data_IF_949548095572
#
_entry.id   IF_949548095572
#
_cell.length_a   1.000
_cell.length_b   1.000
_cell.length_c   1.000
_cell.angle_alpha   90.00
_cell.angle_beta   90.00
_cell.angle_gamma   90.00
#
_symmetry.space_group_name_H-M   'P 1'
#
loop_
_entity.id
_entity.type
_entity.pdbx_description
1 polymer ?
#
# COMPACT_ATOMS: atom_id res chain seq x y z
N UNK A 1 -17.79 -13.06 2.39
CA UNK A 1 -16.76 -12.66 3.21
C UNK A 1 -15.91 -13.09 1.77
N UNK A 2 -15.22 -11.47 1.52
CA UNK A 2 -14.31 -11.18 0.28
C UNK A 2 -12.60 -11.17 0.65
N UNK A 3 -12.31 -12.28 0.54
CA UNK A 3 -10.76 -12.23 1.01
C UNK A 3 -9.85 -12.12 -0.15
N UNK A 4 -8.86 -11.74 -0.01
CA UNK A 4 -7.93 -10.94 -1.38
C UNK A 4 -6.39 -11.28 -0.55
N UNK A 5 -5.76 -12.27 -0.75
CA UNK A 5 -4.29 -12.51 -0.55
C UNK A 5 -3.75 -12.29 -1.51
N UNK A 6 -3.00 -11.23 -1.20
CA UNK A 6 -1.54 -10.77 -1.77
C UNK A 6 -1.42 -10.90 -3.13
N UNK A 7 -1.09 -9.78 -4.27
CA UNK A 7 -0.03 -9.64 -5.22
C UNK A 7 1.14 -10.01 -4.87
N UNK A 8 2.22 -10.46 -5.60
CA UNK A 8 3.86 -10.44 -5.58
C UNK A 8 3.78 -9.79 -6.70
N UNK A 9 4.60 -8.24 -6.20
CA UNK A 9 5.11 -7.45 -7.44
C UNK A 9 6.50 -7.93 -7.05
N UNK A 10 6.85 -8.13 -8.49
CA UNK A 10 7.52 -9.22 -9.42
C UNK A 10 9.29 -8.68 -8.59
N UNK A 11 9.89 -10.48 -8.38
CA UNK A 11 11.38 -10.13 -7.94
C UNK A 11 12.12 -9.07 -8.79
N UNK A 12 13.02 -8.98 -8.22
CA UNK A 12 13.98 -7.85 -8.76
C UNK A 12 13.80 -6.15 -9.04
N UNK A 13 12.57 -5.73 -8.57
CA UNK A 13 12.73 -4.44 -8.17
C UNK A 13 13.96 -3.20 -7.23
N UNK A 14 15.13 -4.10 -7.64
CA UNK A 14 16.12 -3.05 -7.11
C UNK A 14 16.17 -1.90 -7.61
N UNK A 15 15.47 -0.86 -7.25
CA UNK A 15 15.54 0.47 -7.98
C UNK A 15 16.93 1.25 -7.08
N UNK A 16 17.63 1.59 -7.91
CA UNK A 16 18.71 2.54 -8.40
C UNK A 16 18.67 3.47 -8.76
N UNK A 17 18.14 4.83 -8.42
CA UNK A 17 18.14 6.15 -9.02
C UNK A 17 19.10 6.55 -8.92
N UNK A 18 19.67 7.11 -9.94
CA UNK A 18 21.17 7.60 -10.30
C UNK A 18 20.76 9.15 -10.38
N UNK A 19 21.07 9.85 -8.94
CA UNK A 19 20.76 11.70 -8.91
C UNK A 19 21.99 11.67 -9.53
N UNK A 20 22.51 12.83 -10.34
CA UNK A 20 23.63 13.59 -10.90
C UNK A 20 23.70 14.56 -10.84
N UNK A 21 24.53 16.04 -10.74
CA UNK A 21 24.12 17.07 -10.86
C UNK A 21 23.53 17.58 -9.79
N UNK A 22 23.10 17.00 -9.16
CA UNK A 22 22.95 17.70 -8.03
C UNK A 22 23.41 18.75 -6.92
N UNK A 23 23.26 20.47 -6.81
CA UNK A 23 24.51 20.87 -5.78
C UNK A 23 25.15 20.04 -4.59
N UNK A 24 24.32 19.06 -3.96
CA UNK A 24 24.60 17.90 -3.13
C UNK A 24 25.70 16.60 -3.59
N UNK A 25 25.95 16.74 -5.04
CA UNK A 25 26.87 15.14 -5.93
C UNK A 25 26.29 14.26 -6.31
N UNK A 26 26.70 13.38 -6.65
CA UNK A 26 26.99 12.27 -7.27
C UNK A 26 26.06 11.11 -6.47
N UNK A 27 24.76 10.79 -6.20
CA UNK A 27 24.16 9.61 -5.44
C UNK A 27 23.48 8.64 -5.75
N UNK A 28 23.22 7.59 -5.43
CA UNK A 28 22.71 6.26 -5.93
C UNK A 28 21.09 5.93 -4.56
N UNK A 29 19.73 6.34 -4.78
CA UNK A 29 19.20 5.89 -4.02
C UNK A 29 19.50 4.34 -4.10
N UNK A 30 19.51 3.84 -3.04
CA UNK A 30 19.01 2.18 -3.12
C UNK A 30 17.81 1.52 -2.21
N UNK A 31 17.12 0.65 -2.54
CA UNK A 31 16.67 0.06 -1.77
C UNK A 31 16.23 -1.19 -1.87
N UNK A 32 16.41 -2.36 -1.01
CA UNK A 32 16.07 -3.77 -1.04
C UNK A 32 14.85 -4.01 -1.74
N UNK A 33 14.72 -5.26 -2.23
CA UNK A 33 13.49 -6.33 -2.99
C UNK A 33 12.87 -5.82 -1.95
N UNK A 34 11.36 -5.42 -2.41
CA UNK A 34 10.32 -4.80 -1.31
C UNK A 34 9.32 -5.80 -2.09
N UNK A 35 9.26 -7.23 -0.64
CA UNK A 35 7.43 -7.89 -0.60
C UNK A 35 6.78 -7.38 0.28
N UNK A 36 5.26 -7.46 -0.29
CA UNK A 36 4.63 -6.72 -0.15
C UNK A 36 3.74 -7.86 0.58
N UNK A 37 3.23 -8.80 1.72
CA UNK A 37 1.92 -9.52 1.96
C UNK A 37 1.09 -8.97 3.21
N UNK A 38 -0.50 -8.68 2.65
CA UNK A 38 -1.03 -7.78 3.37
C UNK A 38 -2.55 -8.62 2.65
N UNK A 39 -3.05 -8.56 3.90
CA UNK A 39 -4.65 -9.06 3.74
C UNK A 39 -5.69 -8.07 3.74
N UNK A 40 -6.94 -8.42 3.32
CA UNK A 40 -7.65 -7.44 3.51
C UNK A 40 -9.24 -8.09 4.14
N UNK A 41 -10.06 -7.72 5.31
CA UNK A 41 -10.89 -8.41 5.66
C UNK A 41 -12.60 -7.23 5.56
N UNK A 42 -13.37 -7.89 4.74
CA UNK A 42 -14.80 -7.00 4.69
C UNK A 42 -15.98 -8.09 5.16
N UNK A 43 -16.87 -7.21 6.03
CA UNK A 43 -17.65 -7.98 6.01
C UNK A 43 -19.04 -6.65 6.19
N UNK A 44 -19.74 -7.58 5.42
CA UNK A 44 -21.02 -6.36 4.98
C UNK A 44 -22.33 -6.68 4.64
N UNK A 45 -23.23 -6.19 5.41
CA UNK A 45 -24.80 -6.24 5.62
C UNK A 45 -25.80 -5.69 4.57
N UNK A 46 -27.10 -5.85 4.44
CA UNK A 46 -27.36 -5.54 3.76
C UNK A 46 -29.16 -5.80 4.10
N UNK A 47 -29.72 -4.76 3.84
CA UNK A 47 -31.46 -4.38 3.49
C UNK A 47 -31.91 -3.28 3.05
N UNK A 48 -32.73 -3.73 2.56
CA UNK A 48 -34.21 -2.57 1.12
C UNK A 48 -35.35 -3.10 1.43
N UNK A 49 -36.33 -2.61 1.25
CA UNK A 49 -37.56 -2.32 1.36
C UNK A 49 -38.37 -1.22 0.69
N UNK A 50 -39.29 -1.65 -0.19
CA UNK A 50 -40.10 -0.79 -0.96
C UNK A 50 -41.44 -1.04 -0.85
N UNK A 51 -42.38 0.13 -0.66
CA UNK A 51 -43.49 0.51 -0.24
C UNK A 51 -43.99 1.69 -1.41
N UNK A 52 -45.50 0.64 -1.75
CA UNK A 52 -46.52 1.79 -2.76
C UNK A 52 -47.42 2.25 -1.80
N UNK A 53 -47.68 3.78 -2.13
CA UNK A 53 -48.79 3.79 -1.62
C UNK A 53 -49.83 5.10 -3.15
N UNK A 54 -50.73 4.50 -3.91
CA UNK A 54 -50.97 5.05 -4.18
C UNK A 54 -49.86 5.25 -5.26
N UNK A 55 -50.15 6.23 -6.05
CA UNK A 55 -49.31 7.18 -6.67
C UNK A 55 -47.62 7.16 -6.31
N UNK A 56 -47.26 7.17 -5.19
CA UNK A 56 -46.44 7.03 -4.47
C UNK A 56 -45.28 5.80 -4.50
N UNK A 57 -44.40 5.50 -4.72
CA UNK A 57 -43.33 4.78 -4.44
C UNK A 57 -42.10 5.06 -3.58
N UNK A 58 -41.93 4.30 -2.42
CA UNK A 58 -40.78 4.74 -1.96
C UNK A 58 -39.90 3.66 -1.79
N UNK A 59 -38.69 3.73 -1.81
CA UNK A 59 -37.57 2.71 -1.28
C UNK A 59 -36.42 3.02 -0.60
N UNK A 60 -35.93 2.22 0.56
CA UNK A 60 -35.55 2.74 1.56
C UNK A 60 -34.23 1.60 1.54
N UNK A 61 -33.05 1.52 1.56
CA UNK A 61 -32.01 0.71 2.22
C UNK A 61 -31.14 1.20 2.69
N UNK A 62 -30.41 0.55 3.61
CA UNK A 62 -28.97 0.49 4.41
C UNK A 62 -28.04 -0.56 3.98
N UNK A 63 -26.69 -0.13 3.97
CA UNK A 63 -26.22 -1.17 3.66
C UNK A 63 -24.66 -0.78 5.09
N UNK A 64 -24.75 -1.70 5.95
CA UNK A 64 -23.62 -1.98 7.07
C UNK A 64 -22.33 -2.52 6.13
N UNK A 65 -20.82 -1.65 6.17
CA UNK A 65 -19.65 -2.14 6.16
C UNK A 65 -18.71 -2.06 7.19
N UNK A 66 -17.90 -3.21 7.42
CA UNK A 66 -16.89 -2.99 8.13
C UNK A 66 -15.50 -3.54 7.72
N UNK A 67 -14.58 -2.94 7.41
CA UNK A 67 -13.36 -3.30 6.50
C UNK A 67 -11.98 -3.08 7.38
N UNK A 68 -10.93 -3.81 7.09
CA UNK A 68 -9.67 -4.02 8.22
C UNK A 68 -8.73 -4.55 7.52
N UNK A 69 -7.67 -3.81 7.46
CA UNK A 69 -6.59 -4.56 6.70
C UNK A 69 -5.84 -4.90 7.62
N UNK A 70 -4.83 -5.85 7.23
CA UNK A 70 -3.75 -6.90 8.13
C UNK A 70 -2.51 -6.91 7.15
N UNK A 71 -1.40 -6.67 7.73
CA UNK A 71 0.01 -7.06 7.59
C UNK A 71 0.24 -8.80 8.23
N UNK A 72 0.54 -9.66 6.96
CA UNK A 72 0.88 -10.54 7.60
C UNK A 72 2.19 -10.91 7.37
N UNK A 73 2.62 -11.93 8.49
CA UNK A 73 4.53 -12.04 8.81
C UNK A 73 5.00 -12.37 7.44
N UNK A 74 6.00 -11.06 7.18
CA UNK A 74 6.76 -11.59 6.09
C UNK A 74 7.94 -11.00 6.24
N UNK A 75 9.52 -11.66 5.17
CA UNK A 75 10.37 -10.73 5.52
C UNK A 75 11.17 -10.24 4.59
N UNK A 76 11.20 -8.88 4.70
CA UNK A 76 12.31 -7.96 3.24
C UNK A 76 13.82 -8.52 3.76
N UNK A 77 13.96 -8.67 2.16
CA UNK A 77 15.80 -9.56 2.35
C UNK A 77 16.42 -8.06 2.44
N UNK A 78 17.71 -8.45 2.68
CA UNK A 78 18.71 -6.86 2.54
C UNK A 78 18.98 -6.78 1.31
N UNK A 79 19.56 -5.23 0.62
CA UNK A 79 20.00 -5.18 -0.60
C UNK A 79 21.44 -5.65 -0.87
N UNK A 80 21.26 -6.05 -2.16
CA UNK A 80 22.11 -6.69 -3.26
C UNK A 80 22.83 -6.06 -4.19
N UNK A 81 23.94 -5.87 -4.31
CA UNK A 81 24.64 -5.04 -5.90
C UNK A 81 24.04 -5.88 -7.01
N UNK A 82 23.69 -5.16 -7.96
CA UNK A 82 23.33 -5.72 -9.12
C UNK A 82 24.51 -5.50 -10.20
N UNK A 83 25.34 -6.13 -10.57
CA UNK A 83 25.76 -5.39 -11.84
C UNK A 83 26.36 -7.06 -12.47
N UNK A 84 25.71 -7.73 -13.20
CA UNK A 84 25.82 -8.61 -14.57
C UNK A 84 27.30 -8.49 -15.21
N UNK A 85 27.75 -10.26 -14.67
CA UNK A 85 29.13 -10.39 -15.33
C UNK A 85 30.20 -9.52 -14.40
N UNK A 86 29.96 -8.74 -13.61
CA UNK A 86 31.21 -8.62 -12.60
C UNK A 86 31.29 -9.66 -11.38
N UNK A 87 32.26 -9.96 -10.58
CA UNK A 87 32.54 -10.84 -9.54
C UNK A 87 31.42 -10.04 -8.08
N UNK A 88 31.58 -8.59 -8.24
CA UNK A 88 30.64 -8.37 -7.45
C UNK A 88 29.09 -8.82 -7.80
N UNK A 89 28.51 -9.04 -8.55
CA UNK A 89 26.71 -9.02 -8.97
C UNK A 89 26.84 -9.92 -7.54
N UNK A 90 25.54 -9.56 -7.10
CA UNK A 90 24.39 -10.03 -6.06
C UNK A 90 25.04 -10.15 -4.71
N UNK A 91 26.32 -9.54 -4.34
CA UNK A 91 27.54 -8.80 -3.55
C UNK A 91 26.20 -8.16 -2.43
N UNK A 92 26.51 -8.43 -0.92
CA UNK A 92 25.25 -7.77 0.24
C UNK A 92 26.70 -6.17 0.31
N UNK A 93 25.66 -5.40 0.22
CA UNK A 93 26.73 -4.03 0.26
C UNK A 93 25.42 -3.29 1.27
N UNK A 94 26.43 -2.37 2.11
CA UNK A 94 25.99 -1.78 3.26
C UNK A 94 24.92 -3.37 4.28
N UNK A 95 25.81 -3.70 4.97
CA UNK A 95 24.99 -4.96 5.65
C UNK A 95 24.70 -4.65 6.82
N UNK A 96 25.27 -3.85 7.52
CA UNK A 96 24.71 -2.83 8.96
C UNK A 96 23.49 -1.68 8.52
N UNK A 97 24.04 -1.57 7.38
CA UNK A 97 22.26 -0.34 7.53
C UNK A 97 21.49 -0.42 6.81
N UNK A 98 21.44 -1.49 6.10
CA UNK A 98 20.32 -2.02 5.11
C UNK A 98 20.56 -3.15 4.99
N UNK A 99 19.75 -4.13 6.54
CA UNK A 99 19.46 -5.76 6.67
C UNK A 99 18.83 -6.18 6.35
N UNK A 100 18.26 -7.56 7.02
CA UNK A 100 16.87 -8.49 6.59
C UNK A 100 15.84 -7.44 7.12
N UNK A 101 14.70 -7.30 6.95
CA UNK A 101 13.69 -6.64 8.42
C UNK A 101 12.39 -8.20 7.98
N UNK A 102 12.45 -8.08 9.38
CA UNK A 102 11.29 -9.04 10.05
C UNK A 102 10.31 -8.61 10.63
N UNK A 103 8.85 -8.43 9.25
CA UNK A 103 7.90 -7.70 9.78
C UNK A 103 6.67 -9.06 10.43
N UNK A 104 6.50 -8.44 11.74
CA UNK A 104 5.79 -9.39 12.38
C UNK A 104 4.03 -9.16 11.80
N UNK A 105 3.25 -10.04 12.02
CA UNK A 105 1.80 -10.18 12.01
C UNK A 105 1.19 -8.59 12.82
N UNK A 106 0.24 -7.36 11.97
CA UNK A 106 0.00 -6.67 12.81
C UNK A 106 -1.40 -6.25 12.15
N UNK A 107 -2.98 -5.77 12.79
CA UNK A 107 -3.72 -4.93 12.16
C UNK A 107 -3.31 -3.46 11.79
N UNK A 108 -3.27 -3.39 10.78
CA UNK A 108 -3.72 -1.94 10.20
C UNK A 108 -4.33 -0.72 11.09
N UNK A 109 -3.82 0.40 11.86
CA UNK A 109 -4.54 0.87 12.83
C UNK A 109 -5.85 1.75 11.78
N UNK A 110 -5.76 2.26 10.65
CA UNK A 110 -6.63 2.49 9.68
C UNK A 110 -7.92 1.63 9.78
N UNK A 111 -9.09 1.82 10.04
CA UNK A 111 -10.37 0.25 9.73
C UNK A 111 -11.45 1.21 9.51
N UNK A 112 -12.38 0.72 8.63
CA UNK A 112 -13.61 1.56 8.34
C UNK A 112 -14.51 0.96 8.37
N UNK A 113 -15.60 1.61 9.19
CA UNK A 113 -16.86 1.22 9.22
C UNK A 113 -18.04 2.20 9.26
N UNK A 114 -18.64 1.96 8.43
CA UNK A 114 -19.70 2.94 7.80
C UNK A 114 -21.28 1.93 7.33
N UNK A 115 -22.01 3.38 7.77
CA UNK A 115 -23.50 3.13 7.41
C UNK A 115 -23.75 3.87 5.86
N UNK A 116 -24.23 2.83 4.71
CA UNK A 116 -24.45 3.47 3.43
C UNK A 116 -26.24 3.70 3.32
N UNK A 117 -26.80 4.47 3.19
CA UNK A 117 -28.26 5.14 2.96
C UNK A 117 -28.51 5.20 2.01
N UNK A 118 -29.11 4.66 1.40
CA UNK A 118 -29.82 5.03 -0.31
C UNK A 118 -31.43 4.78 -0.30
N UNK A 119 -31.96 6.18 -0.54
CA UNK A 119 -33.39 6.13 -0.70
C UNK A 119 -34.05 6.60 -2.30
N UNK A 120 -34.81 6.36 -2.80
CA UNK A 120 -35.23 6.46 -3.90
C UNK A 120 -37.45 6.78 -3.75
N UNK A 121 -37.72 7.68 -4.31
CA UNK A 121 -38.71 8.25 -4.44
C UNK A 121 -39.29 8.18 -6.04
N UNK A 122 -40.41 7.27 -6.30
CA UNK A 122 -41.24 7.50 -7.99
C UNK A 122 -42.49 8.02 -7.43
N UNK A 123 -42.95 8.84 -8.37
CA UNK A 123 -44.26 9.78 -8.02
C UNK A 123 -44.50 9.14 -9.25
N UNK A 124 -46.28 8.24 -9.25
CA UNK A 124 -46.58 8.19 -11.07
C UNK A 124 -47.75 9.71 -11.19
N UNK A 125 -47.59 10.35 -11.81
CA UNK A 125 -47.95 11.54 -12.09
C UNK A 125 -49.25 10.82 -12.84
N UNK A 126 -50.06 9.91 -13.47
CA UNK A 126 -51.31 9.88 -13.99
C UNK A 126 -51.92 8.14 -13.41
N UNK A 127 -51.35 7.99 -12.99
CA UNK A 127 -51.51 6.64 -12.19
C UNK A 127 -51.65 5.62 -13.27
N UNK A 128 -50.87 5.47 -14.60
CA UNK A 128 -50.89 4.58 -15.82
C UNK A 128 -49.58 4.08 -15.88
N UNK A 129 -49.06 4.31 -14.94
CA UNK A 129 -46.96 3.99 -14.91
C UNK A 129 -46.30 4.56 -15.99
N UNK A 130 -46.55 5.74 -17.09
CA UNK A 130 -45.99 6.24 -18.16
C UNK A 130 -45.34 7.92 -17.43
N UNK A 131 -46.19 8.02 -16.88
CA UNK A 131 -45.21 9.49 -16.65
C UNK A 131 -44.71 9.50 -15.65
N UNK A 132 -43.38 9.00 -14.69
CA UNK A 132 -43.19 9.19 -13.68
C UNK A 132 -42.13 9.67 -13.30
N UNK A 133 -42.11 10.72 -12.01
CA UNK A 133 -40.85 11.35 -11.96
C UNK A 133 -40.36 10.97 -10.58
N UNK A 134 -38.84 10.72 -10.91
CA UNK A 134 -38.08 10.02 -9.90
C UNK A 134 -36.80 10.84 -9.26
N UNK A 135 -36.98 10.53 -8.05
CA UNK A 135 -35.65 11.21 -6.93
C UNK A 135 -34.96 10.18 -6.29
N UNK A 136 -33.70 9.87 -6.05
CA UNK A 136 -33.21 9.40 -5.36
C UNK A 136 -31.68 9.51 -4.85
N UNK A 137 -31.53 9.40 -3.98
CA UNK A 137 -30.32 9.73 -3.03
C UNK A 137 -29.60 8.52 -2.49
N UNK A 138 -28.26 8.70 -2.43
CA UNK A 138 -27.66 7.60 -1.37
C UNK A 138 -26.11 8.22 -1.21
N UNK A 139 -25.82 7.94 0.13
CA UNK A 139 -24.40 7.61 -0.05
C UNK A 139 -23.49 5.83 -0.06
N UNK A 140 -22.35 6.21 -0.64
CA UNK A 140 -21.75 5.14 -0.93
C UNK A 140 -20.39 5.13 -0.39
N UNK A 141 -20.18 3.90 0.27
CA UNK A 141 -18.50 3.73 1.23
C UNK A 141 -18.00 3.49 -0.11
N UNK A 142 -16.22 3.92 -0.75
CA UNK A 142 -15.62 3.39 -1.32
C UNK A 142 -14.80 2.16 -0.93
N UNK A 143 -14.31 1.24 -1.70
CA UNK A 143 -13.69 0.22 -1.17
C UNK A 143 -12.12 0.64 -1.11
N UNK A 144 -11.72 0.28 0.73
CA UNK A 144 -10.35 0.48 0.29
C UNK A 144 -9.29 -0.69 -0.02
N UNK A 145 -9.69 -1.54 0.40
CA UNK A 145 -8.75 -3.04 -0.09
C UNK A 145 -7.76 -3.30 0.45
N UNK A 146 -6.62 -3.59 0.23
CA UNK A 146 -5.37 -4.10 0.62
C UNK A 146 -4.16 -2.55 0.82
N UNK A 147 -4.89 -1.69 0.40
CA UNK A 147 -4.12 -0.15 0.39
C UNK A 147 -4.18 0.12 2.15
N UNK A 148 -5.55 -0.09 2.51
CA UNK A 148 -5.59 -0.18 4.30
C UNK A 148 -3.98 -0.53 4.94
N UNK A 149 -3.73 -1.66 4.67
CA UNK A 149 -2.81 -2.30 5.17
C UNK A 149 -0.90 -1.91 4.43
N UNK A 150 -0.70 -1.77 3.35
CA UNK A 150 0.11 -1.45 2.41
C UNK A 150 0.63 -0.05 2.54
N UNK A 151 0.00 0.69 3.37
CA UNK A 151 0.15 2.06 3.66
C UNK A 151 1.17 1.95 5.11
N UNK A 152 0.71 1.02 5.95
CA UNK A 152 1.82 0.73 6.91
C UNK A 152 3.08 0.00 7.25
N UNK A 153 3.51 -0.56 5.72
CA UNK A 153 4.11 -1.66 5.88
C UNK A 153 5.74 -0.57 5.71
N UNK A 154 6.53 -1.05 6.42
CA UNK A 154 7.98 -0.79 6.36
C UNK A 154 8.38 -0.80 5.09
N UNK A 155 9.07 0.20 4.92
CA UNK A 155 9.93 0.58 3.30
C UNK A 155 10.89 0.74 3.86
N UNK A 156 12.41 0.29 3.83
CA UNK A 156 13.82 0.90 4.05
C UNK A 156 14.12 1.20 2.59
N UNK A 157 14.97 2.35 2.65
CA UNK A 157 15.40 3.05 1.37
C UNK A 157 17.11 3.86 2.29
N UNK A 158 18.30 3.74 1.00
CA UNK A 158 18.82 4.84 1.66
C UNK A 158 19.91 5.52 0.14
N UNK A 159 20.65 6.43 0.36
CA UNK A 159 21.36 7.09 -0.16
C UNK A 159 22.80 6.80 -0.40
N UNK A 160 23.64 6.42 -1.33
CA UNK A 160 25.01 5.87 -1.10
C UNK A 160 25.76 6.80 -1.99
N UNK A 161 27.22 7.43 -2.03
CA UNK A 161 27.28 8.47 -2.57
C UNK A 161 27.94 7.16 -4.17
N UNK A 162 28.26 8.23 -4.84
CA UNK A 162 29.23 7.34 -5.97
C UNK A 162 30.16 8.11 -7.15
N UNK A 163 31.42 7.69 -7.11
CA UNK A 163 32.40 8.49 -8.14
C UNK A 163 32.44 7.60 -9.61
N UNK A 164 31.82 8.65 -10.86
CA UNK A 164 32.03 7.84 -11.85
C UNK A 164 33.41 8.17 -12.30
N UNK A 165 34.39 6.81 -12.04
CA UNK A 165 35.85 7.11 -12.15
C UNK A 165 36.39 6.95 -14.26
N UNK A 166 35.47 5.99 -14.53
CA UNK A 166 35.98 5.54 -16.13
C UNK A 166 34.58 6.68 -16.89
N UNK A 167 33.81 7.32 -16.77
CA UNK A 167 33.43 8.27 -17.40
C UNK A 167 31.94 7.96 -18.24
N UNK A 168 31.84 6.50 -17.63
CA UNK A 168 30.75 5.70 -18.24
C UNK A 168 29.21 5.59 -17.99
N UNK A 169 28.87 6.62 -16.91
CA UNK A 169 28.19 7.06 -16.65
C UNK A 169 26.87 5.35 -15.96
N UNK A 170 27.62 4.80 -15.56
CA UNK A 170 27.07 3.48 -14.96
C UNK A 170 27.79 3.50 -13.48
N UNK A 171 27.35 3.26 -12.81
CA UNK A 171 27.90 3.05 -11.49
C UNK A 171 28.19 1.39 -11.01
N UNK A 172 29.59 1.45 -10.90
CA UNK A 172 30.44 0.08 -10.87
C UNK A 172 30.91 -0.17 -9.09
N UNK A 173 30.56 -1.62 -8.90
CA UNK A 173 31.22 -1.41 -7.65
C UNK A 173 32.44 -0.69 -6.72
N UNK A 174 33.34 -0.66 -8.12
CA UNK A 174 34.25 -0.16 -7.43
C UNK A 174 34.18 1.31 -6.89
N UNK A 175 33.24 1.93 -7.41
CA UNK A 175 32.74 3.75 -7.76
C UNK A 175 31.81 3.73 -6.89
N UNK A 176 31.38 2.87 -5.88
CA UNK A 176 30.94 2.90 -4.67
C UNK A 176 30.79 3.56 -3.67
N UNK A 177 30.79 4.59 -3.25
CA UNK A 177 31.46 5.35 -1.70
C UNK A 177 30.65 4.58 -0.43
N UNK A 178 30.73 5.39 0.90
CA UNK A 178 29.92 5.07 1.67
C UNK A 178 28.12 5.64 1.57
N UNK A 179 27.53 4.95 2.57
CA UNK A 179 25.87 5.56 2.80
C UNK A 179 26.04 6.40 3.28
N UNK A 180 25.51 8.06 2.83
CA UNK A 180 25.32 9.27 3.44
C UNK A 180 24.28 9.26 4.05
N UNK A 181 23.49 8.41 3.85
CA UNK A 181 22.02 8.74 4.44
C UNK A 181 21.07 7.36 4.35
N UNK A 182 20.60 6.80 5.44
CA UNK A 182 19.67 5.79 5.55
C UNK A 182 18.51 6.36 5.91
N UNK A 183 17.07 5.34 5.81
CA UNK A 183 15.97 5.74 6.64
C UNK A 183 16.11 4.13 7.33
N UNK A 184 16.89 4.59 8.65
CA UNK A 184 16.81 3.56 9.69
C UNK A 184 15.44 3.41 10.35
N UNK A 185 14.64 2.10 9.89
CA UNK A 185 13.83 1.54 10.24
C UNK A 185 14.08 0.92 11.47
N UNK A 186 13.24 1.61 12.49
CA UNK A 186 13.34 1.57 13.83
C UNK A 186 11.90 0.53 14.31
N UNK A 187 12.34 -1.01 13.92
CA UNK A 187 11.04 -1.51 14.41
C UNK A 187 10.21 -0.92 15.25
N UNK A 188 9.04 -0.06 15.18
CA UNK A 188 8.17 0.30 15.90
C UNK A 188 7.25 -1.07 16.56
N UNK A 189 7.12 -1.53 17.38
CA UNK A 189 6.50 -2.80 18.33
C UNK A 189 4.75 -2.13 17.94
N UNK A 190 3.81 -2.20 17.32
CA UNK A 190 2.51 -1.35 17.53
C UNK A 190 1.31 -1.53 18.61
N UNK A 191 2.09 -3.19 19.34
CA UNK A 191 1.82 -3.16 20.70
C UNK A 191 2.01 -2.64 21.68
N UNK A 192 3.21 -2.06 21.60
CA UNK A 192 4.45 -1.21 22.56
C UNK A 192 4.95 0.31 22.19
N UNK A 193 4.76 0.98 21.78
CA UNK A 193 5.60 2.14 20.78
C UNK A 193 6.67 1.91 21.39
N UNK A 194 7.52 0.93 21.37
CA UNK A 194 8.90 0.51 21.67
C UNK A 194 9.71 0.62 20.45
N UNK A 195 11.01 1.47 20.14
CA UNK A 195 11.97 1.27 19.53
C UNK A 195 12.81 0.02 19.55
N UNK A 196 13.21 -1.06 18.82
CA UNK A 196 14.17 -1.96 19.06
C UNK A 196 14.77 -1.82 18.27
N UNK A 197 15.54 -1.29 18.81
CA UNK A 197 17.21 -0.89 17.94
C UNK A 197 18.21 -2.04 18.28
N UNK A 198 18.21 -2.78 16.84
CA UNK A 198 19.44 -3.50 17.31
C UNK A 198 20.19 -3.56 16.42
#
# INVERSE_FOLDING_TARGET
>A
TADTTTLSLTPNQRIAYVYRDDPSGNYLRIQPNYFLDVGFERISAYIQDTITFGKLTASIGLRYDKEQGNVNPFQQPYFTWYEPGSPHHNQRVFANQISDLNIAEFKAPAAWELISPRISLTYDINDDGKNVVKLSAGRYMSQSGNNIAGNYVPYRYGFAAWTDTNLDEIPQFNELGDLFWDDPFVQVNPATDMNNVT
#
